data_IF_639348050915
#
_entry.id   IF_639348050915
#
_cell.length_a   1.000
_cell.length_b   1.000
_cell.length_c   1.000
_cell.angle_alpha   90.00
_cell.angle_beta   90.00
_cell.angle_gamma   90.00
#
_symmetry.space_group_name_H-M   'P 1'
#
loop_
_entity.id
_entity.type
_entity.pdbx_description
1 polymer ?
#
# COMPACT_ATOMS: atom_id res chain seq x y z
N UNK A 1 8.32 -11.62 -9.02
CA UNK A 1 7.16 -10.67 -9.65
C UNK A 1 7.70 -9.87 -9.34
N UNK A 2 7.02 -8.48 -10.60
CA UNK A 2 7.38 -7.50 -10.95
C UNK A 2 6.59 -6.31 -10.28
N UNK A 3 6.99 -5.32 -9.48
CA UNK A 3 6.89 -3.93 -8.94
C UNK A 3 6.19 -3.38 -9.90
N UNK A 4 5.21 -2.62 -10.18
CA UNK A 4 4.68 -1.38 -11.15
C UNK A 4 4.68 0.19 -10.49
N UNK A 5 5.73 0.53 -10.70
CA UNK A 5 5.66 1.80 -9.86
C UNK A 5 5.19 2.83 -10.95
N UNK A 6 4.18 3.27 -9.98
CA UNK A 6 3.26 4.25 -10.37
C UNK A 6 2.77 5.15 -9.81
N UNK A 7 3.91 6.13 -9.15
CA UNK A 7 3.69 7.02 -7.94
C UNK A 7 2.53 7.87 -8.26
N UNK A 8 2.24 8.40 -7.03
CA UNK A 8 1.27 9.87 -7.16
C UNK A 8 2.12 10.82 -7.59
N UNK A 9 1.59 12.02 -8.52
CA UNK A 9 2.31 13.33 -8.24
C UNK A 9 2.87 13.83 -6.85
N UNK A 10 3.87 14.32 -7.05
CA UNK A 10 4.27 15.32 -6.38
C UNK A 10 3.05 16.46 -6.04
N UNK A 11 2.25 16.96 -4.28
CA UNK A 11 1.74 18.08 -4.75
C UNK A 11 0.41 18.30 -4.42
N UNK A 12 0.26 16.90 -5.13
CA UNK A 12 -1.73 16.43 -4.63
C UNK A 12 -1.66 16.05 -2.84
N UNK A 13 -2.72 16.04 -2.59
CA UNK A 13 -3.68 16.40 -1.01
C UNK A 13 -2.97 14.64 -0.66
N UNK A 14 -3.52 13.95 -1.16
CA UNK A 14 -2.87 12.79 -0.85
C UNK A 14 -1.59 11.98 -1.06
N UNK A 15 -0.88 12.97 -1.44
CA UNK A 15 1.00 12.60 -0.79
C UNK A 15 1.43 13.60 -0.06
N UNK A 16 1.21 13.46 1.06
CA UNK A 16 1.90 14.33 2.36
C UNK A 16 3.43 15.12 2.35
N UNK A 17 3.77 13.89 1.44
CA UNK A 17 5.40 14.03 1.41
C UNK A 17 6.13 14.21 3.12
N UNK A 18 5.34 13.77 4.05
CA UNK A 18 6.27 13.54 5.16
C UNK A 18 6.79 12.11 4.75
N UNK A 19 8.17 13.00 5.84
CA UNK A 19 9.55 11.41 6.32
C UNK A 19 8.60 10.63 7.10
N UNK A 20 8.50 9.39 6.61
CA UNK A 20 8.70 8.22 7.22
C UNK A 20 9.90 7.21 7.85
N UNK A 21 9.97 6.42 8.47
CA UNK A 21 10.69 5.38 8.71
C UNK A 21 9.92 4.35 8.96
N UNK A 22 9.84 3.41 7.83
CA UNK A 22 8.51 2.21 8.27
C UNK A 22 9.32 1.18 9.24
N UNK A 23 7.52 0.78 10.08
CA UNK A 23 7.98 0.09 11.31
C UNK A 23 7.46 -1.16 11.18
N UNK A 24 6.33 -0.49 10.39
CA UNK A 24 5.34 -1.78 10.38
C UNK A 24 4.65 -1.82 8.90
N UNK A 25 4.51 -2.81 8.68
CA UNK A 25 3.38 -3.29 7.22
C UNK A 25 2.04 -3.23 8.04
N UNK A 26 0.81 -2.70 7.75
CA UNK A 26 -0.56 -2.56 7.35
C UNK A 26 -1.11 -2.80 6.21
N UNK A 27 -2.21 -4.31 6.01
CA UNK A 27 -2.70 -4.86 5.60
C UNK A 27 -4.12 -4.41 5.52
N UNK A 28 -4.29 -4.02 4.33
CA UNK A 28 -5.99 -3.95 3.77
C UNK A 28 -6.71 -4.90 3.16
N UNK A 29 -7.87 -4.91 2.76
CA UNK A 29 -8.84 -5.45 2.01
C UNK A 29 -9.14 -4.15 0.94
N UNK A 30 -9.23 -3.80 0.11
CA UNK A 30 -10.17 -2.66 -0.41
C UNK A 30 -11.39 -2.18 -0.65
N UNK A 31 -11.89 -3.75 -0.31
CA UNK A 31 -13.69 -3.39 -0.24
C UNK A 31 -14.19 -3.35 -1.69
N UNK A 32 -13.59 -3.46 -2.84
CA UNK A 32 -14.32 -2.66 -3.67
C UNK A 32 -14.24 -4.54 -4.56
N UNK A 33 -15.68 -4.39 -5.24
CA UNK A 33 -16.19 -5.64 -5.80
C UNK A 33 -15.79 -5.72 -7.11
N UNK A 34 -15.26 -4.34 -7.45
CA UNK A 34 -15.05 -3.97 -8.92
C UNK A 34 -14.26 -3.88 -10.23
N UNK A 35 -13.29 -3.14 -8.62
CA UNK A 35 -11.84 -2.45 -9.13
C UNK A 35 -10.94 -3.40 -8.60
N UNK A 36 -9.67 -3.39 -10.15
CA UNK A 36 -8.52 -4.22 -9.27
C UNK A 36 -7.28 -3.27 -9.23
N UNK A 37 -6.10 -4.06 -9.30
CA UNK A 37 -4.63 -2.90 -8.90
C UNK A 37 -4.95 -1.25 -9.52
N UNK A 38 -4.51 -2.01 -11.24
CA UNK A 38 -4.56 -1.18 -11.96
C UNK A 38 -5.75 0.15 -11.62
N UNK A 39 -7.29 -0.05 -11.89
CA UNK A 39 -8.13 0.63 -11.03
C UNK A 39 -7.88 1.98 -10.35
N UNK A 40 -7.42 0.99 -8.96
CA UNK A 40 -7.06 1.88 -7.70
C UNK A 40 -5.68 2.46 -8.17
N UNK A 41 -4.82 2.32 -9.25
CA UNK A 41 -3.81 3.18 -9.18
C UNK A 41 -4.08 4.47 -10.05
N UNK A 42 -5.10 4.35 -10.87
CA UNK A 42 -5.89 5.59 -11.77
C UNK A 42 -6.48 6.73 -10.21
N UNK A 43 -7.29 5.96 -9.52
CA UNK A 43 -8.00 6.39 -8.83
C UNK A 43 -7.37 7.52 -7.70
N UNK A 44 -6.17 6.54 -7.44
CA UNK A 44 -5.13 7.37 -6.21
C UNK A 44 -3.95 8.75 -7.31
N UNK A 45 -4.23 8.41 -8.86
CA UNK A 45 -3.98 9.99 -9.33
C UNK A 45 -4.71 11.15 -9.90
N UNK A 46 -5.97 10.99 -9.21
CA UNK A 46 -7.24 11.51 -9.25
C UNK A 46 -6.95 12.99 -8.67
N UNK A 47 -6.82 14.37 -8.83
CA UNK A 47 -6.20 15.24 -8.35
C UNK A 47 -7.58 15.41 -6.58
N UNK A 48 -8.42 14.67 -6.95
CA UNK A 48 -9.50 14.90 -6.07
C UNK A 48 -9.29 14.01 -4.43
N UNK A 49 -8.81 13.11 -5.34
CA UNK A 49 -8.64 12.01 -3.72
C UNK A 49 -7.45 11.89 -2.84
N UNK A 50 -7.98 11.68 -1.84
CA UNK A 50 -8.20 12.62 -0.30
C UNK A 50 -6.93 10.96 0.34
N UNK A 51 -7.03 10.20 0.25
CA UNK A 51 -6.63 8.57 0.58
C UNK A 51 -5.13 8.15 -0.17
N UNK A 52 -4.73 7.32 0.16
CA UNK A 52 -3.44 7.05 -0.06
C UNK A 52 -2.92 5.63 0.17
N UNK A 53 -2.13 5.05 -0.13
CA UNK A 53 -1.36 4.09 0.44
C UNK A 53 0.09 3.16 -0.10
N UNK A 54 0.63 2.83 -0.20
CA UNK A 54 1.72 2.38 -0.74
C UNK A 54 1.89 1.44 -2.22
N UNK A 55 0.90 0.28 -1.64
CA UNK A 55 0.67 -0.94 -2.42
C UNK A 55 -0.17 -1.26 -2.79
N UNK A 56 -0.77 -1.34 -3.86
CA UNK A 56 -1.98 -2.12 -4.20
C UNK A 56 -1.81 -3.61 -4.92
N UNK A 57 -2.20 -4.69 -4.33
CA UNK A 57 -2.01 -5.99 -5.04
C UNK A 57 -3.15 -6.91 -5.88
N UNK A 58 -3.30 -7.20 -6.52
CA UNK A 58 -4.50 -8.10 -7.23
C UNK A 58 -3.44 -9.24 -7.39
N UNK A 59 -4.31 -10.43 -8.15
CA UNK A 59 -3.53 -12.01 -8.78
C UNK A 59 -2.60 -11.43 -10.17
N UNK A 60 -2.53 -10.10 -10.33
CA UNK A 60 -1.82 -10.09 -11.48
C UNK A 60 -0.56 -9.18 -11.13
N UNK A 61 -1.44 -8.09 -10.83
CA UNK A 61 -0.31 -6.75 -10.49
C UNK A 61 0.05 -6.17 -9.08
N UNK A 62 1.03 -5.86 -9.12
CA UNK A 62 1.94 -4.85 -7.84
C UNK A 62 2.04 -3.65 -8.29
N UNK A 63 1.34 -3.10 -8.20
CA UNK A 63 1.50 -1.52 -7.99
C UNK A 63 2.25 -0.83 -7.01
N UNK A 64 3.13 0.26 -6.99
CA UNK A 64 3.57 0.95 -5.74
C UNK A 64 2.52 2.31 -6.54
N UNK A 65 2.29 2.92 -4.90
CA UNK A 65 1.98 4.62 -5.21
C UNK A 65 2.39 5.67 -4.43
N UNK A 66 3.73 5.31 -3.87
CA UNK A 66 4.03 6.20 -2.60
C UNK A 66 5.35 5.79 -2.41
N UNK A 67 6.42 6.59 -1.96
CA UNK A 67 7.93 6.26 -1.83
C UNK A 67 7.66 5.60 -0.16
N UNK A 68 8.35 4.52 -0.07
CA UNK A 68 8.66 3.72 0.94
C UNK A 68 9.21 4.78 2.22
N UNK A 69 9.94 5.96 1.96
CA UNK A 69 10.44 6.81 3.08
C UNK A 69 9.23 7.72 3.25
N UNK A 70 7.71 8.03 2.89
CA UNK A 70 6.75 9.01 2.62
C UNK A 70 5.48 7.85 3.41
N UNK A 71 4.67 9.06 4.47
CA UNK A 71 3.76 8.62 5.34
C UNK A 71 2.71 8.64 3.86
N UNK A 72 1.26 7.99 4.43
CA UNK A 72 0.34 7.72 3.55
C UNK A 72 -0.84 8.10 4.43
N UNK A 73 -2.02 8.13 3.79
CA UNK A 73 -3.27 8.38 4.41
C UNK A 73 -4.09 7.15 4.27
N UNK A 74 -3.74 6.29 5.12
CA UNK A 74 -4.42 5.20 5.08
C UNK A 74 -4.97 3.83 6.09
N UNK A 75 -4.58 4.26 7.16
CA UNK A 75 -5.15 4.15 8.79
C UNK A 75 -6.21 4.22 9.35
N UNK A 76 -6.70 5.66 8.98
CA UNK A 76 -7.77 6.41 9.75
C UNK A 76 -7.40 6.97 10.65
N UNK A 77 -5.93 6.84 11.62
CA UNK A 77 -5.69 7.39 12.75
C UNK A 77 -5.29 8.69 12.71
N UNK A 78 -4.62 9.27 11.58
CA UNK A 78 -4.50 11.11 11.71
C UNK A 78 -3.03 11.16 11.50
N UNK A 79 -3.23 12.35 11.37
CA UNK A 79 -2.02 12.94 10.54
C UNK A 79 -0.41 12.24 11.79
N UNK A 80 -0.68 12.19 12.98
CA UNK A 80 -0.08 11.69 13.79
C UNK A 80 0.04 10.47 14.00
N UNK A 81 -0.98 9.45 13.91
CA UNK A 81 -0.93 8.15 13.65
C UNK A 81 0.01 7.09 14.07
N UNK A 82 0.10 6.13 13.89
CA UNK A 82 0.82 5.33 14.09
C UNK A 82 0.99 4.64 12.43
N UNK A 83 -0.46 4.27 12.47
CA UNK A 83 -0.54 3.71 11.20
C UNK A 83 0.43 4.46 10.11
N UNK A 84 -0.80 5.58 10.16
CA UNK A 84 -0.05 6.35 8.79
C UNK A 84 1.22 7.00 8.45
N UNK A 85 1.36 7.11 10.23
CA UNK A 85 3.12 7.62 10.52
C UNK A 85 4.34 6.76 10.27
N UNK A 86 3.93 5.25 10.64
CA UNK A 86 4.64 4.42 11.06
C UNK A 86 4.45 3.31 10.11
N UNK A 87 3.44 2.60 9.35
CA UNK A 87 3.67 1.84 8.50
C UNK A 87 3.31 1.65 6.42
N UNK A 88 3.86 0.82 6.36
CA UNK A 88 3.84 0.85 4.79
C UNK A 88 2.33 0.22 4.59
N UNK A 89 1.11 0.93 4.19
CA UNK A 89 0.16 0.43 3.57
C UNK A 89 0.35 -0.38 2.17
N UNK A 90 -0.35 -1.48 2.59
CA UNK A 90 -0.76 -2.72 1.12
C UNK A 90 -2.42 -3.04 1.21
N UNK A 91 -3.07 -2.77 0.09
CA UNK A 91 -4.24 -2.89 -0.38
C UNK A 91 -4.50 -4.23 -1.01
N UNK A 92 -5.21 -4.96 -0.97
CA UNK A 92 -5.32 -6.30 -1.45
C UNK A 92 -6.78 -6.00 -1.96
N UNK A 93 -6.75 -6.07 -3.37
CA UNK A 93 -8.29 -6.23 -4.06
C UNK A 93 -8.72 -7.14 -3.79
N UNK A 94 -10.58 -6.94 -4.06
CA UNK A 94 -11.50 -8.15 -3.80
C UNK A 94 -12.65 -7.95 -5.09
N UNK A 95 -11.66 -7.53 -6.27
CA UNK A 95 -13.29 -7.52 -6.97
C UNK A 95 -13.54 -9.11 -7.50
N UNK A 96 -14.14 -9.08 -8.16
CA UNK A 96 -14.78 -10.06 -8.72
C UNK A 96 -14.74 -10.80 -9.93
N UNK A 97 -13.96 -12.13 -10.07
CA UNK A 97 -13.58 -12.55 -11.09
C UNK A 97 -12.36 -12.62 -10.87
N UNK A 98 -11.18 -12.14 -10.08
CA UNK A 98 -10.07 -12.85 -9.48
C UNK A 98 -9.68 -13.59 -9.02
N UNK A 99 -8.37 -14.39 -9.21
CA UNK A 99 -8.34 -15.55 -8.34
C UNK A 99 -7.94 -14.73 -6.75
N UNK A 100 -8.76 -14.75 -6.04
CA UNK A 100 -7.98 -14.36 -4.37
C UNK A 100 -7.01 -14.83 -4.01
N UNK A 101 -6.95 -16.30 -3.73
CA UNK A 101 -5.42 -17.29 -3.41
C UNK A 101 -4.43 -16.67 -4.07
N UNK A 102 -4.40 -16.10 -5.64
CA UNK A 102 -3.39 -15.86 -6.18
C UNK A 102 -2.92 -14.59 -5.36
N UNK A 103 -3.82 -13.71 -5.74
CA UNK A 103 -3.65 -12.43 -5.23
C UNK A 103 -3.30 -12.23 -3.83
N UNK A 104 -3.49 -13.44 -2.90
CA UNK A 104 -3.00 -13.07 -1.66
C UNK A 104 -1.24 -13.89 -1.37
N UNK A 105 -1.18 -14.70 -2.71
CA UNK A 105 0.28 -15.09 -2.60
C UNK A 105 1.32 -13.81 -2.85
N UNK A 106 0.56 -13.18 -4.11
CA UNK A 106 1.02 -11.72 -4.44
C UNK A 106 1.12 -11.01 -3.30
N UNK A 107 0.44 -10.81 -2.36
CA UNK A 107 0.88 -9.79 -0.95
C UNK A 107 1.36 -10.68 -0.08
N UNK A 108 1.90 -11.74 -0.36
CA UNK A 108 2.61 -12.47 0.69
C UNK A 108 4.28 -12.58 0.13
N UNK A 109 4.61 -12.57 -0.92
CA UNK A 109 5.86 -11.82 -1.57
C UNK A 109 6.19 -10.55 -1.67
N UNK A 110 4.91 -9.87 -1.53
CA UNK A 110 5.81 -8.25 -1.46
C UNK A 110 5.92 -8.44 -0.13
N UNK A 111 5.48 -8.37 1.01
CA UNK A 111 5.50 -8.74 2.13
C UNK A 111 6.37 -9.08 2.66
N UNK A 112 7.22 -10.34 2.41
CA UNK A 112 7.96 -11.20 2.25
C UNK A 112 9.54 -10.35 1.94
N UNK A 113 9.47 -9.94 0.89
CA UNK A 113 10.55 -8.25 -0.52
C UNK A 113 10.43 -7.42 0.46
N UNK A 114 9.18 -6.76 1.08
CA UNK A 114 9.93 -5.71 1.84
C UNK A 114 10.57 -6.24 3.36
N UNK A 115 10.23 -6.58 4.23
CA UNK A 115 11.19 -7.81 5.00
C UNK A 115 12.34 -7.63 4.99
N UNK A 116 12.80 -8.68 3.65
CA UNK A 116 13.95 -8.72 3.40
C UNK A 116 14.95 -6.97 3.34
N UNK A 117 14.41 -6.39 2.08
CA UNK A 117 15.07 -4.73 1.38
C UNK A 117 14.93 -3.75 2.76
N UNK A 118 13.96 -3.68 3.74
CA UNK A 118 13.91 -2.83 4.46
C UNK A 118 14.43 -3.16 5.83
N UNK A 119 15.46 -2.65 6.91
CA UNK A 119 15.85 -3.11 7.76
C UNK A 119 15.24 -2.50 8.84
N UNK A 120 14.34 -1.16 8.87
CA UNK A 120 13.67 -0.84 10.18
C UNK A 120 12.62 -1.87 10.15
N UNK A 121 12.13 -2.86 9.39
CA UNK A 121 10.47 -2.76 9.37
C UNK A 121 11.42 -4.36 10.11
N UNK A 122 10.13 -4.51 11.31
CA UNK A 122 10.19 -5.60 12.55
C UNK A 122 9.42 -6.85 11.92
N UNK A 123 10.22 -8.18 12.37
CA UNK A 123 9.52 -9.16 11.82
C UNK A 123 8.40 -9.67 12.83
N UNK A 124 7.47 -10.37 13.04
CA UNK A 124 7.06 -10.71 14.16
C UNK A 124 7.37 -11.94 14.23
N UNK A 125 7.09 -12.08 16.16
CA UNK A 125 6.65 -11.13 16.88
C UNK A 125 6.59 -9.65 17.34
N UNK A 126 7.39 -9.27 17.07
CA UNK A 126 8.05 -8.22 17.77
C UNK A 126 7.47 -6.95 17.38
N UNK A 127 6.61 -6.88 15.56
CA UNK A 127 5.74 -6.25 14.96
C UNK A 127 3.90 -5.80 15.37
N UNK A 128 3.95 -6.95 16.68
CA UNK A 128 2.76 -6.82 17.35
C UNK A 128 2.42 -6.15 18.96
#
# INVERSE_FOLDING_TARGET
>A
MEIIRDIIPAGRSNRPGLKMTPLYITIHDTGNLKAGAKNHASYLKNPGTKDSWHFTVDDKEIFQHLELAESGWHAGDGYNGLGNRTSIGIEICMHEGQDRARAEENAAWLVSHLLDTIPSLKPFPEAI
#
